data_IF_705961302659
#
_entry.id   IF_705961302659
#
_cell.length_a   1.000
_cell.length_b   1.000
_cell.length_c   1.000
_cell.angle_alpha   90.00
_cell.angle_beta   90.00
_cell.angle_gamma   90.00
#
_symmetry.space_group_name_H-M   'P 1'
#
loop_
_entity.id
_entity.type
_entity.pdbx_description
1 polymer ?
#
# COMPACT_ATOMS: atom_id res chain seq x y z
N UNK A 1 13.43 8.08 -19.38
CA UNK A 1 14.30 7.17 -18.85
C UNK A 1 13.68 6.50 -17.36
N UNK A 2 12.74 5.05 -17.52
CA UNK A 2 12.60 5.18 -15.73
C UNK A 2 13.68 4.20 -15.20
N UNK A 3 13.56 4.72 -14.07
CA UNK A 3 14.34 4.03 -13.07
C UNK A 3 14.71 2.70 -13.01
N UNK A 4 15.64 2.00 -12.42
CA UNK A 4 15.57 0.59 -12.09
C UNK A 4 14.47 0.16 -11.33
N UNK A 5 13.39 -0.71 -11.58
CA UNK A 5 12.39 -1.30 -10.91
C UNK A 5 12.97 -1.89 -9.61
N UNK A 6 12.53 -1.21 -8.19
CA UNK A 6 12.42 -1.89 -6.95
C UNK A 6 11.51 -2.19 -6.38
N UNK A 7 11.45 -3.22 -5.39
CA UNK A 7 9.75 -3.79 -4.61
C UNK A 7 10.47 -3.82 -3.26
N UNK A 8 10.08 -2.76 -2.39
CA UNK A 8 10.43 -3.34 -0.49
C UNK A 8 8.99 -3.87 -0.55
N UNK A 9 9.11 -4.70 0.95
CA UNK A 9 8.21 -5.08 1.87
C UNK A 9 8.04 -4.35 3.10
N UNK A 10 6.78 -4.10 3.48
CA UNK A 10 6.25 -4.00 4.98
C UNK A 10 6.23 -4.99 5.53
N UNK A 11 5.99 -4.75 6.60
CA UNK A 11 5.99 -6.09 7.63
C UNK A 11 4.79 -6.78 7.99
N UNK A 12 3.65 -5.89 7.49
CA UNK A 12 2.43 -6.40 7.53
C UNK A 12 1.86 -7.65 6.64
N UNK A 13 2.75 -7.50 5.53
CA UNK A 13 2.17 -8.99 4.94
C UNK A 13 3.34 -9.52 3.55
N UNK A 14 4.68 -9.62 4.36
CA UNK A 14 5.66 -9.58 3.35
C UNK A 14 5.46 -10.95 2.44
N UNK A 15 5.06 -11.93 2.63
CA UNK A 15 3.92 -13.32 1.88
C UNK A 15 4.17 -12.84 0.94
N UNK A 16 2.66 -11.61 0.68
CA UNK A 16 2.52 -10.73 -0.72
C UNK A 16 3.60 -10.29 -1.63
N UNK A 17 3.97 -9.98 -0.92
CA UNK A 17 5.38 -9.23 -1.18
C UNK A 17 6.25 -9.72 -2.25
N UNK A 18 6.43 -10.91 -1.25
CA UNK A 18 7.18 -12.11 -2.25
C UNK A 18 6.93 -12.45 -3.51
N UNK A 19 5.32 -13.08 -3.21
CA UNK A 19 4.70 -13.28 -4.14
C UNK A 19 4.57 -12.37 -5.99
N UNK A 20 4.47 -11.20 -5.30
CA UNK A 20 4.65 -10.26 -6.07
C UNK A 20 5.96 -10.37 -6.52
N UNK A 21 7.10 -10.23 -6.56
CA UNK A 21 8.23 -10.65 -7.08
C UNK A 21 8.32 -11.41 -7.65
N UNK A 22 7.79 -12.58 -7.35
CA UNK A 22 8.10 -13.54 -8.00
C UNK A 22 7.44 -13.49 -9.40
N UNK A 23 5.92 -13.39 -9.24
CA UNK A 23 5.20 -13.30 -10.52
C UNK A 23 6.04 -12.30 -11.79
N UNK A 24 6.54 -11.03 -11.17
CA UNK A 24 7.41 -10.23 -12.20
C UNK A 24 8.78 -10.48 -12.30
N UNK A 25 9.36 -11.22 -11.74
CA UNK A 25 10.68 -11.93 -11.99
C UNK A 25 11.69 -11.07 -11.10
N UNK A 26 11.67 -10.61 -10.15
CA UNK A 26 12.87 -9.55 -9.30
C UNK A 26 13.11 -10.18 -7.94
N UNK A 27 14.38 -9.87 -7.46
CA UNK A 27 14.27 -9.78 -5.93
C UNK A 27 13.34 -8.90 -4.89
N UNK A 28 13.13 -9.26 -4.14
CA UNK A 28 12.72 -7.91 -2.98
C UNK A 28 14.19 -7.22 -2.57
N UNK A 29 13.93 -6.28 -2.40
CA UNK A 29 14.62 -4.80 -2.07
C UNK A 29 15.32 -5.13 -0.15
N UNK A 30 16.63 -4.90 -0.02
CA UNK A 30 16.66 -5.32 1.13
C UNK A 30 16.55 -4.05 1.81
N UNK A 31 16.23 -4.41 3.19
CA UNK A 31 15.11 -3.37 4.09
C UNK A 31 15.40 -4.12 5.50
N UNK A 32 15.45 -3.33 6.54
CA UNK A 32 15.67 -3.47 8.10
C UNK A 32 14.65 -3.15 8.67
N UNK A 33 14.73 -3.71 9.36
CA UNK A 33 13.02 -3.22 10.51
C UNK A 33 13.72 -3.15 12.20
N UNK A 34 13.58 -2.51 13.23
CA UNK A 34 14.18 -2.33 13.99
C UNK A 34 12.78 -1.78 15.22
N UNK A 35 12.48 -2.14 15.81
CA UNK A 35 11.73 -1.96 17.11
C UNK A 35 12.74 -1.86 18.54
N UNK A 36 12.21 -0.78 19.11
CA UNK A 36 13.00 -0.21 19.99
C UNK A 36 12.18 -0.70 21.52
N UNK A 37 12.82 -0.62 22.18
CA UNK A 37 12.28 -1.27 23.89
C UNK A 37 11.06 0.01 24.45
N UNK A 38 10.96 1.20 23.47
CA UNK A 38 10.09 2.20 23.64
C UNK A 38 9.08 2.18 22.72
N UNK A 39 9.03 1.14 21.96
CA UNK A 39 8.06 1.09 20.77
C UNK A 39 8.41 1.98 19.58
N UNK A 40 9.25 2.63 19.59
CA UNK A 40 9.93 3.45 18.34
C UNK A 40 10.53 2.12 17.27
N UNK A 41 9.99 2.59 16.24
CA UNK A 41 10.46 1.73 15.03
C UNK A 41 11.61 2.68 14.26
N UNK A 42 12.34 1.81 13.76
CA UNK A 42 13.26 2.57 12.59
C UNK A 42 13.06 1.73 11.32
N UNK A 43 13.22 2.28 10.39
CA UNK A 43 13.14 1.72 9.17
C UNK A 43 14.45 2.18 8.42
N UNK A 44 15.27 1.35 7.90
CA UNK A 44 16.21 1.27 7.14
C UNK A 44 16.86 0.54 5.56
N UNK A 45 17.06 1.45 4.32
CA UNK A 45 17.00 0.63 3.82
C UNK A 45 18.02 0.14 2.97
N UNK A 46 18.44 -0.73 3.16
CA UNK A 46 19.87 -1.47 2.52
C UNK A 46 20.63 -1.58 1.57
N UNK A 47 20.27 -0.74 0.37
CA UNK A 47 20.69 -0.80 -0.69
C UNK A 47 20.41 0.28 -1.68
N UNK A 48 21.12 0.55 -2.81
CA UNK A 48 20.89 1.88 -3.20
C UNK A 48 20.08 2.13 -4.21
N UNK A 49 19.07 3.11 -4.19
CA UNK A 49 17.90 3.27 -4.23
C UNK A 49 17.73 4.77 -5.19
N UNK A 50 18.85 5.24 -4.71
CA UNK A 50 18.72 6.29 -5.95
C UNK A 50 18.56 6.64 -7.18
N UNK A 51 17.04 7.27 -7.52
CA UNK A 51 16.98 7.46 -9.34
C UNK A 51 16.25 6.33 -9.77
N UNK A 52 16.09 5.39 -8.65
CA UNK A 52 14.98 3.98 -9.03
C UNK A 52 13.71 4.11 -9.03
N UNK A 53 12.82 3.37 -9.71
CA UNK A 53 11.17 3.49 -9.70
C UNK A 53 10.96 2.29 -8.56
N UNK A 54 11.05 3.04 -7.29
CA UNK A 54 10.56 1.99 -5.75
C UNK A 54 8.72 2.01 -5.81
N UNK A 55 8.95 0.50 -5.47
CA UNK A 55 7.45 -0.05 -5.31
C UNK A 55 7.40 -0.35 -3.67
N UNK A 56 6.69 -0.09 -2.84
CA UNK A 56 6.60 -0.45 -1.56
C UNK A 56 5.37 -0.60 -0.68
N UNK A 57 5.30 -2.21 -0.58
CA UNK A 57 4.32 -3.11 -0.60
C UNK A 57 3.93 -2.90 1.05
N UNK A 58 2.36 -2.37 1.33
CA UNK A 58 2.20 -2.07 3.33
C UNK A 58 0.69 -2.59 3.40
N UNK A 59 0.32 -3.36 3.74
CA UNK A 59 -1.31 -3.94 4.15
C UNK A 59 -1.67 -2.94 5.35
N UNK A 60 -3.05 -2.76 5.11
CA UNK A 60 -3.49 -2.10 6.75
C UNK A 60 -3.96 -3.08 7.75
N UNK A 61 -3.55 -4.22 7.41
CA UNK A 61 -4.03 -5.30 8.07
C UNK A 61 -3.25 -5.04 9.91
N UNK A 62 -4.22 -5.55 10.72
CA UNK A 62 -4.03 -5.46 12.75
C UNK A 62 -2.15 -5.55 12.57
N UNK A 63 -1.82 -4.68 12.93
CA UNK A 63 -1.95 -3.79 13.73
C UNK A 63 -1.85 -2.38 12.74
N UNK A 64 -3.41 -1.86 12.33
CA UNK A 64 -3.27 -0.42 10.98
C UNK A 64 -2.49 0.30 11.52
N UNK A 65 -2.94 1.23 13.21
CA UNK A 65 -1.86 1.85 13.50
C UNK A 65 -0.13 2.09 13.10
N UNK A 66 0.39 0.85 13.62
CA UNK A 66 1.61 0.12 13.52
C UNK A 66 2.27 0.20 12.43
N UNK A 67 1.48 -0.30 11.68
CA UNK A 67 1.72 -0.65 9.94
C UNK A 67 1.61 0.89 8.94
N UNK A 68 0.66 1.54 9.39
CA UNK A 68 0.68 3.00 8.58
C UNK A 68 2.29 4.13 9.17
N UNK A 69 2.40 3.68 10.59
CA UNK A 69 3.31 4.62 10.42
C UNK A 69 5.04 3.83 10.37
N UNK A 70 4.61 2.66 10.04
CA UNK A 70 5.63 2.21 9.01
C UNK A 70 6.21 2.15 7.61
N UNK A 71 4.98 2.07 7.25
CA UNK A 71 4.50 2.71 6.04
C UNK A 71 5.30 4.25 5.60
N UNK A 72 5.02 5.38 6.57
CA UNK A 72 5.41 6.52 6.43
C UNK A 72 6.83 7.03 6.70
N UNK A 73 7.24 6.07 7.52
CA UNK A 73 8.50 5.84 7.72
C UNK A 73 9.37 6.05 6.43
N UNK A 74 9.19 4.80 6.24
CA UNK A 74 9.91 4.01 4.52
C UNK A 74 9.55 5.13 4.07
N UNK A 75 8.45 5.33 3.30
CA UNK A 75 8.30 6.28 2.39
C UNK A 75 8.97 7.30 2.86
N UNK A 76 9.65 8.40 3.68
CA UNK A 76 10.30 8.96 4.25
C UNK A 76 11.77 8.73 4.28
N UNK A 77 12.22 7.59 4.05
CA UNK A 77 13.65 7.25 4.30
C UNK A 77 13.92 6.88 2.82
N UNK A 78 13.02 6.55 1.81
CA UNK A 78 13.08 6.18 0.41
C UNK A 78 13.00 7.24 -0.26
N UNK A 79 12.29 8.43 0.02
CA UNK A 79 12.31 9.90 -0.23
C UNK A 79 13.91 10.15 -0.15
N UNK A 80 14.55 10.38 1.35
CA UNK A 80 15.66 10.88 1.75
C UNK A 80 16.89 9.79 0.92
N UNK A 81 16.69 8.96 0.89
CA UNK A 81 17.56 7.70 -0.10
C UNK A 81 17.78 8.34 -1.88
N UNK A 82 17.24 9.14 -2.13
CA UNK A 82 16.61 9.79 -3.41
C UNK A 82 15.97 8.97 -4.21
N UNK A 83 15.18 7.76 -4.09
CA UNK A 83 14.46 7.29 -4.78
C UNK A 83 13.62 8.19 -6.22
N UNK A 84 13.82 7.85 -7.11
CA UNK A 84 13.79 8.87 -8.19
C UNK A 84 11.97 8.68 -8.47
N UNK A 85 11.58 8.06 -8.22
CA UNK A 85 9.99 7.78 -7.85
C UNK A 85 9.45 6.79 -6.82
N UNK A 86 8.52 6.87 -5.98
CA UNK A 86 8.01 6.26 -5.03
C UNK A 86 6.45 5.58 -5.27
N UNK A 87 5.98 4.67 -5.26
CA UNK A 87 4.82 4.17 -5.22
C UNK A 87 4.35 3.37 -4.35
N UNK A 88 3.60 3.90 -3.18
CA UNK A 88 2.99 3.13 -1.80
C UNK A 88 1.74 2.50 -2.13
N UNK A 89 2.08 1.16 -3.02
CA UNK A 89 1.33 -0.07 -3.07
C UNK A 89 0.75 -0.67 -1.44
N UNK A 90 -0.80 -0.07 -1.51
CA UNK A 90 -1.70 -0.70 -0.86
C UNK A 90 -2.71 -1.11 -0.82
N UNK A 91 -2.99 -2.84 -0.67
CA UNK A 91 -3.86 -3.93 -1.46
C UNK A 91 -5.22 -3.70 -0.52
N UNK A 92 -4.79 -2.91 0.82
CA UNK A 92 -5.76 -2.40 1.67
C UNK A 92 -5.68 -1.24 2.30
N UNK A 93 -6.36 -0.32 1.71
CA UNK A 93 -5.94 1.16 1.94
C UNK A 93 -6.79 2.04 3.53
N UNK A 94 -5.58 2.28 4.24
CA UNK A 94 -6.04 2.67 5.51
C UNK A 94 -7.24 3.59 6.11
N UNK A 95 -8.33 3.19 6.77
CA UNK A 95 -9.23 4.29 7.07
C UNK A 95 -10.08 4.27 6.00
N UNK A 96 -10.06 3.56 4.83
CA UNK A 96 -11.29 3.70 3.58
C UNK A 96 -12.65 3.57 4.22
N UNK A 97 -13.52 3.19 4.82
CA UNK A 97 -14.97 3.03 5.45
C UNK A 97 -15.06 4.57 5.98
N UNK A 98 -13.83 5.31 6.68
CA UNK A 98 -13.94 6.81 6.99
C UNK A 98 -14.39 7.61 5.75
N UNK A 99 -14.23 7.57 4.79
CA UNK A 99 -14.48 8.60 3.75
C UNK A 99 -15.52 9.92 3.53
N UNK A 100 -16.57 9.41 4.86
CA UNK A 100 -17.58 11.27 4.86
C UNK A 100 -17.43 11.04 6.20
N UNK A 101 -18.58 12.12 6.77
CA UNK A 101 -19.08 12.47 7.57
C UNK A 101 -20.47 12.18 8.19
N UNK A 102 -20.67 11.14 8.82
CA UNK A 102 -21.81 10.71 9.51
C UNK A 102 -22.55 11.68 10.57
N UNK A 103 -21.62 12.07 11.22
CA UNK A 103 -21.59 12.86 12.91
C UNK A 103 -21.09 13.75 12.30
N UNK A 104 -21.29 14.73 13.24
CA UNK A 104 -20.73 16.78 13.24
C UNK A 104 -19.46 16.29 14.45
N UNK A 105 -18.58 16.96 13.86
CA UNK A 105 -16.98 17.04 14.71
C UNK A 105 -15.94 15.49 14.63
N UNK A 106 -17.05 14.68 13.13
CA UNK A 106 -15.51 13.87 12.93
C UNK A 106 -14.32 13.84 12.14
N UNK A 107 -13.30 12.95 12.01
CA UNK A 107 -12.42 13.54 10.77
C UNK A 107 -13.22 12.56 9.40
N UNK A 108 -12.99 13.18 8.21
CA UNK A 108 -12.67 12.42 6.96
C UNK A 108 -11.47 11.72 6.94
N UNK A 109 -11.24 10.76 7.91
CA UNK A 109 -9.98 9.96 7.98
C UNK A 109 -9.20 9.19 7.06
N UNK A 110 -9.96 8.85 5.60
CA UNK A 110 -9.38 8.40 4.33
C UNK A 110 -8.50 9.78 4.00
N UNK A 111 -9.45 10.46 3.99
CA UNK A 111 -8.47 12.10 3.72
C UNK A 111 -6.92 12.12 4.04
N UNK A 112 -7.30 12.33 5.47
CA UNK A 112 -6.15 12.26 6.20
C UNK A 112 -4.63 11.45 5.83
N UNK A 113 -5.27 10.56 5.31
CA UNK A 113 -4.44 8.83 5.33
C UNK A 113 -3.44 9.26 3.89
N UNK A 114 -4.46 9.92 2.80
CA UNK A 114 -3.86 10.42 1.46
C UNK A 114 -2.97 10.93 1.69
N UNK A 115 -3.17 12.46 2.46
CA UNK A 115 -2.33 13.56 2.46
C UNK A 115 -1.14 13.24 3.08
N UNK A 116 -1.63 12.35 4.86
CA UNK A 116 -0.02 12.14 5.13
C UNK A 116 0.97 10.79 4.35
N UNK A 117 0.59 9.92 3.32
CA UNK A 117 1.10 9.44 2.33
C UNK A 117 1.71 10.30 1.42
N UNK A 118 1.00 11.28 1.11
CA UNK A 118 1.81 11.98 0.07
C UNK A 118 2.97 13.39 0.45
N UNK A 119 2.23 13.63 1.96
CA UNK A 119 3.29 14.44 2.28
C UNK A 119 5.19 13.40 2.72
N UNK A 120 4.36 12.19 3.59
CA UNK A 120 5.64 11.49 3.74
C UNK A 120 6.79 11.34 2.29
N UNK A 121 6.00 11.05 1.32
CA UNK A 121 7.08 11.37 0.40
C UNK A 121 6.78 10.26 -1.06
N UNK A 122 5.59 9.88 -0.92
CA UNK A 122 5.18 9.01 -2.21
C UNK A 122 4.71 9.77 -3.09
N UNK A 123 4.67 9.14 -4.43
CA UNK A 123 4.69 10.18 -5.57
C UNK A 123 3.54 9.51 -6.11
N UNK A 124 2.72 8.42 -5.84
CA UNK A 124 1.52 7.69 -6.45
C UNK A 124 0.91 6.60 -5.46
N UNK A 125 0.04 6.04 -5.19
CA UNK A 125 -0.84 5.15 -4.69
C UNK A 125 -1.09 4.50 -5.77
N UNK A 126 -0.90 3.08 -4.92
CA UNK A 126 -1.47 1.78 -5.91
C UNK A 126 -2.16 1.22 -5.23
N UNK A 127 -3.70 1.01 -5.09
CA UNK A 127 -4.45 0.29 -4.22
C UNK A 127 -5.25 -0.71 -4.76
N UNK A 128 -6.69 -1.32 -4.46
CA UNK A 128 -7.24 -2.52 -4.37
C UNK A 128 -8.71 -2.12 -3.91
N UNK A 129 -9.94 -1.94 -4.87
CA UNK A 129 -10.79 -2.58 -4.55
C UNK A 129 -11.64 -1.27 -3.20
N UNK A 130 -11.51 -0.34 -3.53
CA UNK A 130 -11.51 1.26 -2.37
C UNK A 130 -12.85 0.50 -2.11
N UNK A 131 -13.58 1.48 -0.78
CA UNK A 131 -14.87 0.96 -0.14
C UNK A 131 -15.26 1.84 -0.99
N UNK A 132 -14.99 3.16 -1.47
CA UNK A 132 -15.46 4.48 -2.41
C UNK A 132 -14.59 4.83 -3.27
N UNK A 133 -15.03 5.01 -4.49
CA UNK A 133 -14.10 5.54 -5.47
C UNK A 133 -13.61 6.67 -5.41
N UNK A 134 -14.59 7.60 -5.05
CA UNK A 134 -14.27 9.10 -4.64
C UNK A 134 -12.82 9.23 -3.43
N UNK A 135 -12.32 8.08 -2.45
CA UNK A 135 -11.49 8.29 -2.21
C UNK A 135 -10.32 9.19 -2.95
N UNK A 136 -10.12 8.17 -4.23
CA UNK A 136 -8.87 9.05 -5.15
C UNK A 136 -8.82 10.47 -5.08
N UNK A 137 -10.27 11.19 -5.14
CA UNK A 137 -10.36 12.25 -5.72
C UNK A 137 -9.33 13.28 -4.17
N UNK A 138 -9.86 12.80 -3.04
CA UNK A 138 -8.80 13.13 -1.79
C UNK A 138 -7.56 13.43 -1.94
N UNK A 139 -6.85 12.87 -2.67
CA UNK A 139 -5.26 12.44 -2.74
C UNK A 139 -4.83 13.84 -3.99
N UNK A 140 -3.81 14.47 -3.42
CA UNK A 140 -3.06 15.34 -4.01
C UNK A 140 -2.35 14.46 -4.98
N UNK A 141 -1.66 13.35 -5.14
CA UNK A 141 -0.57 12.46 -5.56
C UNK A 141 -1.82 11.73 -6.75
N UNK A 142 -1.11 11.19 -7.68
CA UNK A 142 -2.25 10.09 -8.70
C UNK A 142 -2.35 8.89 -7.39
N UNK A 143 -3.84 8.12 -7.68
CA UNK A 143 -4.16 7.06 -7.34
C UNK A 143 -4.66 6.33 -8.67
N UNK A 144 -4.01 5.00 -8.60
CA UNK A 144 -4.69 3.86 -9.17
C UNK A 144 -5.39 3.02 -8.32
N UNK A 145 -6.48 2.86 -8.76
CA UNK A 145 -7.39 1.41 -8.12
C UNK A 145 -7.39 0.16 -8.77
N UNK A 146 -6.88 -1.16 -8.52
CA UNK A 146 -7.38 -2.25 -9.25
C UNK A 146 -8.72 -2.55 -9.00
N UNK A 147 -9.39 -3.76 -9.17
CA UNK A 147 -10.26 -4.43 -9.18
C UNK A 147 -10.13 -6.16 -8.50
N UNK A 148 -9.94 -6.20 -7.53
CA UNK A 148 -10.24 -7.29 -7.27
C UNK A 148 -11.00 -8.85 -7.85
N UNK A 149 -12.00 -8.13 -8.25
CA UNK A 149 -13.22 -8.71 -8.91
C UNK A 149 -12.98 -10.00 -9.91
N UNK A 150 -11.96 -9.53 -11.07
CA UNK A 150 -11.65 -10.52 -12.02
C UNK A 150 -10.99 -11.80 -11.44
N UNK A 151 -10.22 -11.36 -10.22
CA UNK A 151 -9.71 -12.55 -9.24
C UNK A 151 -10.27 -13.46 -8.66
N UNK A 152 -11.59 -13.13 -8.14
CA UNK A 152 -12.04 -13.73 -7.66
C UNK A 152 -13.27 -14.57 -8.59
N UNK A 153 -13.85 -13.88 -9.42
CA UNK A 153 -14.57 -14.56 -10.70
C UNK A 153 -13.47 -15.93 -11.18
N UNK A 154 -12.16 -15.40 -11.29
CA UNK A 154 -11.58 -16.80 -11.89
C UNK A 154 -11.11 -17.77 -11.11
N UNK A 155 -10.72 -17.47 -9.79
CA UNK A 155 -10.78 -18.62 -8.72
C UNK A 155 -12.22 -19.39 -8.62
N UNK A 156 -13.32 -19.05 -8.95
CA UNK A 156 -15.19 -19.53 -8.82
C UNK A 156 -15.15 -20.16 -9.46
N UNK A 157 -14.51 -19.54 -11.15
CA UNK A 157 -14.80 -20.73 -12.44
C UNK A 157 -13.79 -21.99 -12.52
N UNK A 158 -12.73 -22.20 -11.72
CA UNK A 158 -11.73 -22.67 -11.68
C UNK A 158 -12.15 -24.33 -10.72
N UNK A 159 -12.97 -23.45 -9.70
CA UNK A 159 -13.84 -24.59 -8.65
C UNK A 159 -15.23 -25.20 -9.14
N UNK A 160 -15.02 -24.67 -10.79
CA UNK A 160 -16.46 -25.62 -11.52
C UNK A 160 -17.61 -25.63 -11.23
N UNK A 161 -18.00 -24.61 -10.15
CA UNK A 161 -19.45 -24.09 -9.56
C UNK A 161 -20.17 -23.89 -10.27
N UNK A 162 -20.87 -25.12 -11.02
CA UNK A 162 -22.17 -25.18 -11.78
C UNK A 162 -23.91 -24.51 -10.68
N UNK A 163 -24.59 -23.63 -11.29
CA UNK A 163 -25.38 -23.32 -10.86
C UNK A 163 -25.63 -22.31 -9.49
N UNK A 164 -24.20 -21.48 -9.86
CA UNK A 164 -24.25 -20.74 -8.74
C UNK A 164 -24.85 -19.68 -8.85
N UNK A 165 -25.55 -19.06 -7.29
CA UNK A 165 -26.05 -17.71 -7.49
C UNK A 165 -25.02 -16.61 -6.52
N UNK A 166 -24.88 -15.33 -7.26
CA UNK A 166 -24.06 -14.81 -6.19
C UNK A 166 -25.24 -13.68 -5.32
N UNK A 167 -24.86 -13.82 -4.15
CA UNK A 167 -25.69 -13.11 -2.87
C UNK A 167 -24.81 -12.42 -2.46
N UNK A 168 -25.44 -10.68 -2.53
CA UNK A 168 -24.79 -9.61 -2.01
C UNK A 168 -25.66 -9.26 -0.05
N UNK A 169 -25.09 -8.90 0.81
CA UNK A 169 -25.92 -8.34 1.84
C UNK A 169 -26.49 -7.22 1.30
#
# INVERSE_FOLDING_TARGET
>A
MGGQLKVFAGQSNPDLALSICNSIGIDPGLIEYVCFSNENIKVKICENVRGCDVFFIQTSCPSVSDNLMELLIALDALKYASAGRITAVLPYYPYALADSKDEPRISVASRLMADLIAEAGADRILTMTLHSPQIMGFSRIPVDQLSGVPTICAHYAELGVDNAVVAAP
#
